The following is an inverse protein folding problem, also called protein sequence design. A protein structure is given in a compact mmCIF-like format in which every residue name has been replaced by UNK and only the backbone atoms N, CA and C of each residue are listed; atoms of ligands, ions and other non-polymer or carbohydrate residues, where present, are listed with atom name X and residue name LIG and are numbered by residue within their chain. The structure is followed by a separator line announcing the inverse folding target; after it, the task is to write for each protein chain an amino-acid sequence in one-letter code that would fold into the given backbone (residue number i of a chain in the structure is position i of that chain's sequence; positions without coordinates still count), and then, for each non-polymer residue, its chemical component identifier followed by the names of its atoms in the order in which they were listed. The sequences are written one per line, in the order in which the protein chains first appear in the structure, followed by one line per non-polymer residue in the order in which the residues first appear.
data_IF_110996465308
#
_entry.id   IF_110996465308
#
_cell.length_a   1.000
_cell.length_b   1.000
_cell.length_c   1.000
_cell.angle_alpha   90.00
_cell.angle_beta   90.00
_cell.angle_gamma   90.00
#
_symmetry.space_group_name_H-M   'P 1'
#
loop_
_entity.id
_entity.type
_entity.pdbx_description
1 polymer ?
#
# COMPACT_ATOMS: atom_id res chain seq x y z
N UNK A 1 5.16 2.97 24.27
CA UNK A 1 3.92 3.04 23.56
C UNK A 1 4.31 2.96 21.93
N UNK A 2 5.36 3.44 21.05
CA UNK A 2 5.58 3.35 20.22
C UNK A 2 5.70 1.40 19.95
N UNK A 3 6.21 0.80 20.97
CA UNK A 3 7.12 -0.49 21.01
C UNK A 3 6.03 -1.14 20.85
N UNK A 4 5.46 -1.26 21.05
CA UNK A 4 4.11 -1.78 21.04
C UNK A 4 3.34 -1.90 19.73
N UNK A 5 3.58 -1.06 18.87
CA UNK A 5 3.07 -0.61 17.66
C UNK A 5 3.79 -1.45 16.49
N UNK A 6 5.61 -1.18 16.78
CA UNK A 6 6.37 -1.79 15.88
C UNK A 6 6.39 -3.25 16.00
N UNK A 7 6.23 -3.86 17.62
CA UNK A 7 5.99 -5.42 17.55
C UNK A 7 4.98 -5.98 17.39
N UNK A 8 4.11 -5.17 16.97
CA UNK A 8 2.44 -5.26 15.83
C UNK A 8 2.89 -5.44 14.42
N UNK A 9 3.82 -4.97 14.09
CA UNK A 9 3.80 -4.69 12.64
C UNK A 9 4.88 -6.01 12.25
N UNK A 10 4.11 -6.79 11.00
CA UNK A 10 5.15 -7.92 10.61
C UNK A 10 5.26 -7.39 8.98
N UNK A 11 6.70 -8.27 8.33
CA UNK A 11 6.97 -8.13 7.02
C UNK A 11 6.05 -8.54 6.37
N UNK A 12 5.74 -8.42 4.77
CA UNK A 12 4.72 -8.36 3.72
C UNK A 12 5.68 -8.66 2.64
N UNK A 13 6.06 -9.75 2.02
CA UNK A 13 6.94 -9.67 0.97
C UNK A 13 5.65 -9.96 -0.53
N UNK A 14 5.96 -9.10 -1.17
CA UNK A 14 5.31 -8.76 -2.51
C UNK A 14 6.09 -8.95 -3.59
N UNK A 15 5.29 -9.34 -4.82
CA UNK A 15 6.12 -9.60 -6.51
C UNK A 15 5.77 -8.34 -6.85
N UNK A 16 6.05 -8.27 -8.08
CA UNK A 16 6.38 -7.14 -9.15
C UNK A 16 4.74 -7.63 -10.15
N UNK A 17 4.04 -6.41 -9.82
CA UNK A 17 2.39 -6.49 -10.36
C UNK A 17 1.63 -7.05 -9.56
N UNK A 18 2.02 -7.40 -8.38
CA UNK A 18 1.07 -7.57 -7.40
C UNK A 18 0.18 -6.30 -6.59
N UNK A 19 -1.17 -6.77 -6.73
CA UNK A 19 -1.88 -5.36 -6.06
C UNK A 19 -1.88 -5.84 -4.51
N UNK A 20 -1.67 -5.28 -3.77
CA UNK A 20 -1.24 -5.04 -2.31
C UNK A 20 -2.66 -4.82 -1.28
N UNK A 21 -3.30 -3.72 -1.71
CA UNK A 21 -4.14 -3.32 -1.71
C UNK A 21 -5.09 -2.58 -2.98
N UNK A 22 -6.39 -3.33 -2.74
CA UNK A 22 -7.54 -3.20 -3.74
C UNK A 22 -8.56 -1.85 -3.26
N UNK A 23 -8.85 -1.15 -3.92
CA UNK A 23 -9.64 0.42 -2.99
C UNK A 23 -11.53 -0.72 -3.28
N UNK A 24 -11.51 -0.25 -2.18
CA UNK A 24 -13.00 -0.63 -1.77
C UNK A 24 -12.79 -2.10 -0.60
N UNK A 25 -11.73 -2.38 -0.50
CA UNK A 25 -11.74 -3.58 0.63
C UNK A 25 -11.81 -2.77 2.07
N UNK A 26 -11.52 -3.63 3.05
CA UNK A 26 -12.32 -3.54 4.24
C UNK A 26 -10.25 -2.69 4.91
N UNK A 27 -9.91 -1.40 5.57
CA UNK A 27 -9.08 -0.45 5.77
C UNK A 27 -8.99 -0.86 7.33
N UNK A 28 -8.14 -2.63 7.40
CA UNK A 28 -7.59 -2.81 8.50
C UNK A 28 -6.01 -2.84 9.00
N UNK A 29 -5.46 -2.61 8.03
CA UNK A 29 -4.43 -2.63 7.90
C UNK A 29 -3.52 -1.51 7.38
N UNK A 30 -2.17 -0.96 8.24
CA UNK A 30 -1.61 -0.15 7.46
C UNK A 30 0.08 -0.64 7.16
N UNK A 31 0.39 0.13 6.14
CA UNK A 31 1.85 -0.25 5.94
C UNK A 31 2.74 0.65 5.50
N UNK A 32 3.90 0.52 5.89
CA UNK A 32 5.09 1.23 5.87
C UNK A 32 6.02 0.50 4.38
N UNK A 33 6.62 1.09 3.49
CA UNK A 33 7.29 0.67 2.88
C UNK A 33 8.90 0.51 3.36
N UNK A 34 9.43 -0.77 3.85
CA UNK A 34 10.88 -0.83 3.53
C UNK A 34 11.63 -0.50 2.35
N UNK A 35 11.23 -1.60 1.01
CA UNK A 35 12.22 -1.51 -0.24
C UNK A 35 10.83 -1.20 -1.19
N UNK A 36 10.97 -0.67 -2.86
CA UNK A 36 10.33 -1.20 -3.74
C UNK A 36 9.74 0.16 -4.21
N UNK A 37 8.99 -0.12 -5.49
CA UNK A 37 8.51 0.90 -5.70
C UNK A 37 6.95 0.56 -5.99
N UNK A 38 6.48 1.57 -5.58
CA UNK A 38 4.92 1.28 -5.82
C UNK A 38 3.95 2.29 -6.65
N UNK A 39 3.14 1.87 -7.04
CA UNK A 39 2.04 2.85 -8.17
C UNK A 39 0.61 2.43 -7.37
N UNK A 40 0.38 4.04 -7.30
CA UNK A 40 -1.24 4.20 -6.69
C UNK A 40 -2.65 4.45 -7.93
N UNK A 41 -3.18 3.91 -7.77
CA UNK A 41 -4.10 4.40 -9.01
C UNK A 41 -5.48 3.85 -8.09
N UNK A 42 -6.36 5.00 -8.49
CA UNK A 42 -8.08 5.28 -8.23
C UNK A 42 -8.71 5.14 -9.32
N UNK A 43 -9.83 4.08 -9.28
CA UNK A 43 -10.84 4.19 -10.32
C UNK A 43 -11.88 5.00 -10.18
N UNK A 44 -12.89 5.99 -11.10
CA UNK A 44 -13.19 6.99 -10.99
C UNK A 44 -14.45 6.39 -11.15
N UNK A 45 -16.26 7.08 -11.03
CA UNK A 45 -17.09 6.58 -10.71
C UNK A 45 -17.96 5.99 -12.12
N UNK A 46 -16.74 5.45 -13.22
CA UNK A 46 -17.18 5.03 -14.17
C UNK A 46 -16.50 3.56 -14.52
N UNK A 47 -15.33 3.48 -13.47
CA UNK A 47 -15.13 2.10 -13.79
C UNK A 47 -13.23 2.23 -13.97
N UNK A 48 -13.02 3.65 -14.59
CA UNK A 48 -11.64 4.25 -15.42
C UNK A 48 -10.42 4.07 -14.34
N UNK A 49 -9.82 3.52 -14.41
CA UNK A 49 -8.52 3.11 -13.25
C UNK A 49 -7.59 4.42 -13.72
N UNK A 50 -6.87 5.60 -12.89
CA UNK A 50 -6.12 6.50 -13.40
C UNK A 50 -4.66 6.39 -12.10
N UNK A 51 -3.63 6.26 -12.64
CA UNK A 51 -2.55 6.35 -11.99
C UNK A 51 -2.21 7.81 -11.15
N UNK A 52 -2.53 8.13 -9.94
CA UNK A 52 -2.87 8.80 -9.12
C UNK A 52 -1.24 9.29 -8.31
N UNK A 53 -0.53 8.67 -8.43
CA UNK A 53 0.94 8.98 -7.81
C UNK A 53 1.69 7.64 -8.13
N UNK A 54 3.24 7.83 -7.07
CA UNK A 54 4.27 6.75 -6.72
C UNK A 54 4.91 6.78 -5.69
N UNK A 55 5.47 5.24 -4.84
CA UNK A 55 6.24 5.77 -3.63
C UNK A 55 7.59 5.06 -4.62
N UNK A 56 8.52 5.63 -4.12
CA UNK A 56 9.65 5.11 -4.54
C UNK A 56 10.66 4.94 -3.13
N UNK A 57 11.00 3.34 -2.56
CA UNK A 57 11.58 3.06 -1.19
C UNK A 57 11.27 3.28 -0.03
N UNK A 58 10.43 4.78 0.12
CA UNK A 58 9.72 4.74 1.51
C UNK A 58 8.24 5.86 1.15
N UNK A 59 7.34 5.32 1.86
CA UNK A 59 5.99 5.79 2.13
C UNK A 59 5.29 4.93 2.98
N UNK A 60 4.18 5.58 3.51
CA UNK A 60 3.28 4.47 4.10
C UNK A 60 1.86 4.48 3.25
N UNK A 61 1.16 3.88 3.55
CA UNK A 61 -0.60 3.91 2.87
C UNK A 61 -1.40 3.15 3.86
#
# INVERSE_FOLDING_TARGET
QIDQILDAMWEQHVQQGECIIRQGDDGDHFYVIDKGTYEVYVADSNGQTEKIGDYNQAGSF
#
